data_IF_385589991304
#
_entry.id   IF_385589991304
#
_cell.length_a   1.000
_cell.length_b   1.000
_cell.length_c   1.000
_cell.angle_alpha   90.00
_cell.angle_beta   90.00
_cell.angle_gamma   90.00
#
_symmetry.space_group_name_H-M   'P 1'
#
loop_
_entity.id
_entity.type
_entity.pdbx_description
1 polymer ?
#
# COMPACT_ATOMS: atom_id res chain seq x y z
N UNK A 1 26.27 -4.69 48.76
CA UNK A 1 26.40 -4.81 47.12
C UNK A 1 24.89 -5.31 46.79
N UNK A 2 24.49 -5.43 46.31
CA UNK A 2 23.33 -5.97 45.68
C UNK A 2 22.15 -6.76 46.42
N UNK A 3 21.10 -5.62 46.60
CA UNK A 3 19.51 -5.75 47.03
C UNK A 3 18.76 -5.21 45.61
N UNK A 4 19.09 -6.09 44.09
CA UNK A 4 17.91 -5.74 43.46
C UNK A 4 16.51 -5.89 43.75
N UNK A 5 15.62 -5.27 44.28
CA UNK A 5 14.32 -5.33 44.03
C UNK A 5 13.61 -6.30 42.99
N UNK A 6 13.28 -7.33 43.66
CA UNK A 6 12.20 -8.41 42.64
C UNK A 6 10.56 -7.49 42.73
N UNK A 7 10.58 -6.62 43.03
CA UNK A 7 9.50 -5.65 42.63
C UNK A 7 9.41 -4.43 41.59
N UNK A 8 10.72 -4.62 40.77
CA UNK A 8 10.21 -4.28 39.60
C UNK A 8 9.13 -4.38 38.81
N UNK A 9 7.58 -4.43 39.02
CA UNK A 9 6.87 -5.11 38.36
C UNK A 9 6.38 -4.78 36.83
N UNK A 10 7.36 -5.54 35.84
CA UNK A 10 7.41 -5.01 34.73
C UNK A 10 5.99 -6.03 33.95
N UNK A 11 5.29 -5.37 33.25
CA UNK A 11 3.61 -5.67 32.87
C UNK A 11 4.41 -7.14 32.28
N UNK A 12 4.04 -8.45 32.49
CA UNK A 12 4.59 -9.24 31.59
C UNK A 12 3.47 -9.01 30.97
N UNK A 13 3.30 -8.78 29.20
CA UNK A 13 2.46 -8.69 28.44
C UNK A 13 2.34 -10.49 27.72
N UNK A 14 0.94 -10.87 28.20
CA UNK A 14 0.74 -12.42 27.48
C UNK A 14 0.19 -12.12 26.21
N UNK A 15 1.64 -12.44 25.16
CA UNK A 15 0.97 -12.29 24.01
C UNK A 15 0.23 -13.26 23.23
N UNK A 16 0.05 -14.73 23.81
CA UNK A 16 -1.10 -15.48 23.44
C UNK A 16 -2.62 -14.95 24.00
N UNK A 17 -2.58 -14.35 24.75
CA UNK A 17 -3.73 -14.00 25.70
C UNK A 17 -4.40 -12.80 24.35
N UNK A 18 -3.64 -12.07 24.10
CA UNK A 18 -3.98 -10.79 23.36
C UNK A 18 -4.17 -11.41 21.65
N UNK A 19 -3.04 -12.30 21.09
CA UNK A 19 -2.88 -13.05 19.91
C UNK A 19 -4.61 -13.01 19.25
N UNK A 20 -5.28 -13.59 19.88
CA UNK A 20 -6.79 -13.64 19.31
C UNK A 20 -7.35 -12.56 18.83
N UNK A 21 -7.53 -11.01 19.19
CA UNK A 21 -7.66 -10.06 19.23
C UNK A 21 -6.95 -9.41 18.24
N UNK A 22 -5.51 -9.63 18.00
CA UNK A 22 -4.83 -8.73 16.98
C UNK A 22 -5.01 -10.10 15.37
N UNK A 23 -5.39 -11.09 15.47
CA UNK A 23 -5.19 -12.15 14.41
C UNK A 23 -6.49 -11.31 12.95
N UNK A 24 -7.54 -11.36 13.19
CA UNK A 24 -8.15 -10.48 12.81
C UNK A 24 -7.67 -9.46 11.75
N UNK A 25 -7.58 -7.97 12.70
CA UNK A 25 -7.20 -6.80 12.08
C UNK A 25 -5.70 -7.18 11.73
N UNK A 26 -4.76 -8.11 11.58
CA UNK A 26 -3.57 -8.40 11.15
C UNK A 26 -3.95 -8.96 9.88
N UNK A 27 -4.88 -9.77 9.54
CA UNK A 27 -5.20 -10.86 8.34
C UNK A 27 -6.01 -9.63 7.93
N UNK A 28 -7.07 -8.71 7.99
CA UNK A 28 -6.87 -7.73 6.93
C UNK A 28 -6.05 -6.45 6.57
N UNK A 29 -5.25 -6.16 7.63
CA UNK A 29 -4.39 -5.20 7.11
C UNK A 29 -3.48 -5.80 5.96
N UNK A 30 -2.65 -7.08 5.83
CA UNK A 30 -2.20 -8.07 5.16
C UNK A 30 -2.76 -8.44 3.94
N UNK A 31 -3.95 -8.88 4.12
CA UNK A 31 -4.77 -8.84 2.57
C UNK A 31 -5.06 -7.35 1.87
N UNK A 32 -5.40 -5.88 2.95
CA UNK A 32 -5.54 -4.85 1.95
C UNK A 32 -4.26 -4.72 1.34
N UNK A 33 -3.01 -5.06 2.15
CA UNK A 33 -1.92 -4.42 1.29
C UNK A 33 -1.78 -5.49 0.23
N UNK A 34 -1.43 -6.65 0.09
CA UNK A 34 -1.66 -7.64 -0.94
C UNK A 34 -2.64 -6.90 -2.21
N UNK A 35 -3.64 -6.65 -1.80
CA UNK A 35 -4.50 -5.89 -3.01
C UNK A 35 -3.93 -4.96 -3.31
N UNK A 36 -3.21 -3.58 -2.72
CA UNK A 36 -2.84 -2.46 -3.08
C UNK A 36 -1.33 -3.03 -3.86
N UNK A 37 -1.16 -3.96 -3.74
CA UNK A 37 0.47 -4.15 -4.04
C UNK A 37 -0.27 -4.58 -5.51
N UNK A 38 -0.83 -4.90 -5.90
CA UNK A 38 -1.67 -5.90 -7.11
C UNK A 38 -1.97 -5.01 -7.77
N UNK A 39 -3.04 -4.24 -7.03
CA UNK A 39 -3.52 -3.04 -8.20
C UNK A 39 -2.41 -1.65 -8.36
N UNK A 40 -1.49 -1.76 -7.64
CA UNK A 40 -0.43 -1.18 -7.95
C UNK A 40 0.59 -1.45 -9.36
N UNK A 41 0.61 -2.51 -9.78
CA UNK A 41 1.07 -3.32 -10.73
C UNK A 41 0.28 -3.30 -12.01
N UNK A 42 -1.12 -3.36 -11.72
CA UNK A 42 -1.69 -3.55 -12.70
C UNK A 42 -1.68 -2.19 -13.32
N UNK A 43 -1.91 -1.15 -12.53
CA UNK A 43 -1.73 0.30 -12.55
C UNK A 43 -0.56 0.60 -13.10
N UNK A 44 0.44 0.26 -13.16
CA UNK A 44 1.76 0.37 -13.65
C UNK A 44 1.90 0.12 -14.57
N UNK A 45 1.36 -1.39 -15.09
CA UNK A 45 1.27 -2.16 -16.90
C UNK A 45 0.50 -1.08 -17.34
N UNK A 46 -0.74 -0.40 -16.85
CA UNK A 46 -1.57 -0.09 -17.92
C UNK A 46 -0.99 1.97 -18.31
N UNK A 47 -0.03 2.17 -17.47
CA UNK A 47 0.68 3.35 -17.72
C UNK A 47 -0.07 4.55 -16.26
N UNK A 48 -1.00 4.15 -15.97
CA UNK A 48 -1.28 4.97 -14.70
C UNK A 48 -0.17 5.12 -13.49
N UNK A 49 0.55 5.08 -13.30
CA UNK A 49 2.02 5.14 -13.21
C UNK A 49 2.94 4.88 -13.55
N UNK A 50 4.11 6.18 -13.41
CA UNK A 50 5.58 5.81 -14.11
C UNK A 50 6.29 6.05 -12.99
N UNK A 51 6.99 5.41 -13.02
CA UNK A 51 8.24 5.32 -11.57
C UNK A 51 9.82 5.92 -12.49
N UNK A 52 9.73 5.98 -14.08
CA UNK A 52 11.16 6.31 -15.13
C UNK A 52 10.90 6.77 -15.90
N UNK A 53 9.32 7.47 -15.94
CA UNK A 53 9.18 8.86 -16.84
C UNK A 53 8.41 8.72 -18.02
N UNK A 54 7.91 7.48 -18.11
CA UNK A 54 7.39 7.30 -19.23
C UNK A 54 5.77 7.30 -18.69
N UNK A 55 5.27 8.23 -18.88
CA UNK A 55 3.47 8.58 -18.13
C UNK A 55 2.74 8.93 -19.16
N UNK A 56 1.74 8.14 -19.39
CA UNK A 56 0.81 8.65 -20.47
C UNK A 56 -0.33 9.30 -20.01
N UNK A 57 -0.39 9.89 -19.42
CA UNK A 57 -1.40 11.07 -19.31
C UNK A 57 -1.57 11.97 -19.70
N UNK A 58 -0.15 12.56 -19.83
CA UNK A 58 -0.24 13.43 -21.16
C UNK A 58 -0.48 13.19 -22.34
N UNK A 59 0.27 12.00 -22.45
CA UNK A 59 0.17 11.51 -23.57
C UNK A 59 -1.52 11.34 -24.54
N UNK A 60 -2.18 10.74 -23.29
CA UNK A 60 -3.78 10.60 -23.67
C UNK A 60 -4.61 12.10 -23.08
N UNK A 61 -4.07 12.66 -22.64
CA UNK A 61 -4.77 14.00 -22.66
C UNK A 61 -4.68 14.76 -23.92
N UNK A 62 -3.85 14.88 -24.64
CA UNK A 62 -3.48 15.63 -25.71
C UNK A 62 -3.95 14.66 -26.97
N UNK A 63 -3.89 13.37 -26.88
CA UNK A 63 -4.65 12.46 -27.76
C UNK A 63 -6.12 12.63 -27.59
N UNK A 64 -6.43 12.82 -26.68
CA UNK A 64 -8.03 13.20 -26.89
C UNK A 64 -8.46 14.62 -26.90
N UNK A 65 -7.71 16.16 -26.51
CA UNK A 65 -7.93 16.73 -26.75
C UNK A 65 -7.84 17.28 -28.61
N UNK A 66 -6.78 16.39 -29.15
CA UNK A 66 -6.48 16.44 -30.88
C UNK A 66 -7.98 15.63 -31.52
N UNK A 67 -8.76 14.83 -30.73
CA UNK A 67 -9.91 14.27 -31.00
C UNK A 67 -11.10 14.92 -31.08
N UNK A 68 -11.09 15.59 -29.92
CA UNK A 68 -12.21 16.57 -29.76
C UNK A 68 -12.37 17.94 -30.68
N UNK A 69 -11.14 18.21 -30.90
CA UNK A 69 -10.73 19.57 -32.15
C UNK A 69 -10.79 18.71 -33.49
N UNK A 70 -10.90 17.79 -33.61
CA UNK A 70 -11.16 17.02 -35.31
C UNK A 70 -9.83 17.17 -35.58
N UNK A 71 -8.59 16.90 -35.20
CA UNK A 71 -7.36 16.59 -35.85
C UNK A 71 -7.08 15.18 -35.60
N UNK A 72 -6.92 14.81 -37.63
CA UNK A 72 -6.67 13.37 -37.34
C UNK A 72 -5.01 12.60 -36.77
N UNK A 73 -5.57 11.59 -36.34
CA UNK A 73 -4.92 10.49 -35.12
C UNK A 73 -4.11 9.25 -36.58
N UNK A 74 -3.41 8.93 -36.05
CA UNK A 74 -2.13 8.00 -36.92
C UNK A 74 -2.60 6.63 -36.51
#
# INVERSE_FOLDING_TARGET
MNDANPALGVPHLDVRAVAPSLAAPLRLAALTLLALIVYYFVGFDQGAVSVFGADTHVHEFVHDARHLLGFPCH
#
